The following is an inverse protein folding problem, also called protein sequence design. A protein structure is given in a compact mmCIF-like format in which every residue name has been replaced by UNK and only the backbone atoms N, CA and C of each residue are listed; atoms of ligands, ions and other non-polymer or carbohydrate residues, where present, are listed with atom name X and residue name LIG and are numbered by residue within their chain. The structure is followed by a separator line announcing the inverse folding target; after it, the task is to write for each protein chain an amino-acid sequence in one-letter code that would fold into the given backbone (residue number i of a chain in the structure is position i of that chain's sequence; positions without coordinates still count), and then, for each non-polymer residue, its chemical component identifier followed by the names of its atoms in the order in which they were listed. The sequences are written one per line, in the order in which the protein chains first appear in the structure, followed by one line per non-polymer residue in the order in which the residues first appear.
data_IF_704839086611
#
_entry.id   IF_704839086611
#
_cell.length_a   1.000
_cell.length_b   1.000
_cell.length_c   1.000
_cell.angle_alpha   90.00
_cell.angle_beta   90.00
_cell.angle_gamma   90.00
#
_symmetry.space_group_name_H-M   'P 1'
#
loop_
_entity.id
_entity.type
_entity.pdbx_description
1 polymer ?
#
# COMPACT_ATOMS: atom_id res chain seq x y z
N UNK A 1 1.70 -29.60 3.74
CA UNK A 1 2.01 -28.27 2.52
C UNK A 1 2.96 -27.62 1.98
N UNK A 2 3.96 -27.52 0.68
CA UNK A 2 4.97 -26.80 0.47
C UNK A 2 4.58 -25.61 1.15
N UNK A 3 5.37 -24.42 1.12
CA UNK A 3 5.12 -23.38 1.74
C UNK A 3 4.38 -22.47 0.76
N UNK A 4 4.85 -22.49 -0.18
CA UNK A 4 3.66 -21.18 -1.55
C UNK A 4 2.22 -21.81 -1.45
N UNK A 5 1.72 -22.71 -1.52
CA UNK A 5 0.19 -23.77 -1.59
C UNK A 5 -0.15 -22.78 0.21
N UNK A 6 0.54 -23.23 1.10
CA UNK A 6 0.39 -22.88 2.47
C UNK A 6 0.06 -21.33 2.61
N UNK A 7 1.26 -20.56 2.18
CA UNK A 7 1.43 -18.86 2.69
C UNK A 7 -0.02 -18.47 1.36
N UNK A 8 -0.34 -18.89 0.02
CA UNK A 8 -1.23 -18.98 -0.83
C UNK A 8 -2.62 -18.88 -0.25
N UNK A 9 -2.63 -19.84 0.98
CA UNK A 9 -4.05 -20.16 0.82
C UNK A 9 -4.20 -19.59 2.07
N UNK A 10 -3.34 -19.27 3.11
CA UNK A 10 -3.69 -18.17 4.59
C UNK A 10 -4.20 -16.62 3.97
N UNK A 11 -3.04 -16.35 2.69
CA UNK A 11 -3.71 -14.82 2.13
C UNK A 11 -5.12 -14.72 1.50
N UNK A 12 -5.32 -15.66 0.81
CA UNK A 12 -6.70 -15.73 0.06
C UNK A 12 -7.58 -16.21 0.97
N UNK A 13 -7.43 -16.32 1.92
CA UNK A 13 -8.21 -16.49 3.45
C UNK A 13 -8.48 -15.76 4.19
N UNK A 14 -7.47 -14.47 4.07
CA UNK A 14 -7.76 -13.39 4.55
C UNK A 14 -8.55 -12.39 3.89
N UNK A 15 -8.63 -12.70 2.33
CA UNK A 15 -9.24 -11.68 1.65
C UNK A 15 -11.02 -12.11 1.32
N UNK A 16 -11.01 -13.51 1.52
CA UNK A 16 -12.26 -14.10 1.73
C UNK A 16 -12.97 -13.24 3.25
N UNK A 17 -12.59 -13.73 4.25
CA UNK A 17 -12.92 -12.85 5.32
C UNK A 17 -13.18 -11.54 5.30
N UNK A 18 -12.25 -10.77 4.77
CA UNK A 18 -13.02 -9.43 3.95
C UNK A 18 -13.15 -9.05 3.56
N UNK A 19 -13.89 -9.93 2.51
CA UNK A 19 -15.16 -9.44 1.38
C UNK A 19 -16.62 -10.35 2.11
N UNK A 20 -16.05 -11.26 3.52
CA UNK A 20 -17.46 -11.49 4.41
C UNK A 20 -17.59 -10.42 5.03
N UNK A 21 -16.43 -9.24 5.83
CA UNK A 21 -16.76 -8.19 6.41
C UNK A 21 -17.45 -6.88 5.75
N UNK A 22 -17.22 -7.04 4.54
CA UNK A 22 -17.74 -6.35 3.61
C UNK A 22 -19.11 -6.48 3.41
N UNK A 23 -19.49 -7.35 3.25
CA UNK A 23 -20.65 -8.15 3.02
C UNK A 23 -21.97 -7.48 4.42
N UNK A 24 -21.32 -7.89 5.47
CA UNK A 24 -21.81 -8.08 6.80
C UNK A 24 -22.05 -6.06 7.48
N UNK A 25 -21.29 -5.11 6.36
CA UNK A 25 -21.27 -3.96 6.47
C UNK A 25 -19.99 -3.52 7.65
N UNK A 26 -19.06 -4.29 7.67
CA UNK A 26 -17.54 -3.50 8.42
C UNK A 26 -17.05 -2.92 7.93
N UNK A 27 -15.68 -2.46 8.07
CA UNK A 27 -15.00 -1.61 7.48
C UNK A 27 -13.44 -2.35 7.33
N UNK A 28 -13.44 -3.54 6.98
CA UNK A 28 -11.99 -4.63 6.66
C UNK A 28 -11.05 -4.52 5.41
N UNK A 29 -11.59 -2.91 5.14
CA UNK A 29 -10.99 -2.89 3.60
C UNK A 29 -8.98 -2.54 4.22
N UNK A 30 -8.39 -2.05 5.45
CA UNK A 30 -6.68 -2.13 5.58
C UNK A 30 -6.75 -3.32 5.19
N UNK A 31 -7.44 -4.36 6.14
CA UNK A 31 -6.34 -5.75 6.24
C UNK A 31 -6.63 -6.39 4.92
N UNK A 32 -8.16 -6.24 4.28
CA UNK A 32 -8.26 -7.24 2.89
C UNK A 32 -7.26 -6.57 2.09
N UNK A 33 -6.80 -5.39 1.49
CA UNK A 33 -5.37 -4.72 0.72
C UNK A 33 -4.11 -5.08 1.20
N UNK A 34 -4.11 -5.06 2.40
CA UNK A 34 -3.02 -5.95 3.14
C UNK A 34 -2.96 -7.67 2.26
N UNK A 35 -3.99 -8.37 2.48
CA UNK A 35 -4.19 -9.67 2.14
C UNK A 35 -3.82 -9.36 0.69
N UNK A 36 -4.19 -8.77 -0.29
CA UNK A 36 -4.45 -9.12 -1.62
C UNK A 36 -2.99 -8.35 -2.25
N UNK A 37 -2.18 -7.40 -1.73
CA UNK A 37 -0.90 -7.28 -2.03
C UNK A 37 0.30 -8.51 -1.34
N UNK A 38 -0.15 -8.61 -0.57
CA UNK A 38 0.70 -10.24 -0.18
C UNK A 38 0.71 -11.16 -1.15
N UNK A 39 -0.63 -11.44 -1.53
CA UNK A 39 -0.99 -12.70 -2.39
C UNK A 39 -0.26 -12.29 -4.27
N UNK A 40 -0.67 -10.91 -4.57
CA UNK A 40 -0.30 -10.45 -5.46
C UNK A 40 1.43 -10.30 -5.51
N UNK A 41 1.77 -9.63 -4.71
CA UNK A 41 3.46 -9.71 -4.68
C UNK A 41 4.04 -11.25 -4.86
N UNK A 42 3.75 -12.31 -4.01
CA UNK A 42 4.08 -13.93 -4.17
C UNK A 42 3.46 -14.24 -5.54
N UNK A 43 2.21 -14.36 -6.14
CA UNK A 43 2.33 -14.58 -7.14
C UNK A 43 2.87 -14.05 -8.47
N UNK A 44 3.32 -12.85 -8.36
CA UNK A 44 4.02 -12.13 -9.63
C UNK A 44 5.61 -12.45 -8.67
N UNK A 45 6.27 -12.72 -7.57
CA UNK A 45 7.65 -13.36 -7.44
C UNK A 45 7.79 -14.45 -7.72
N UNK A 46 6.81 -15.31 -7.36
CA UNK A 46 7.03 -16.94 -7.85
C UNK A 46 5.89 -17.57 -8.68
N UNK A 47 6.11 -16.46 -10.23
CA UNK A 47 5.34 -16.54 -11.27
C UNK A 47 5.80 -18.34 -11.71
N UNK A 48 7.41 -18.23 -12.05
CA UNK A 48 8.07 -19.45 -12.28
C UNK A 48 7.68 -21.27 -11.55
N UNK A 49 7.19 -20.78 -10.28
CA UNK A 49 6.20 -21.73 -9.75
C UNK A 49 4.81 -21.86 -10.12
N UNK A 50 4.07 -21.54 -10.51
CA UNK A 50 2.92 -21.20 -11.08
C UNK A 50 2.81 -21.50 -12.21
N UNK A 51 1.55 -22.28 -12.89
CA UNK A 51 0.50 -21.36 -13.68
C UNK A 51 0.92 -20.18 -14.79
N UNK A 52 1.45 -20.02 -15.45
CA UNK A 52 1.89 -18.68 -16.20
C UNK A 52 0.07 -17.66 -16.18
N UNK A 53 -0.27 -18.55 -16.81
CA UNK A 53 -1.62 -17.39 -17.49
C UNK A 53 -2.76 -17.71 -16.04
N UNK A 54 -2.84 -18.89 -15.48
CA UNK A 54 -3.63 -18.61 -13.99
C UNK A 54 -3.29 -17.48 -13.16
N UNK A 55 -1.48 -17.36 -13.24
CA UNK A 55 -0.87 -16.11 -12.31
C UNK A 55 -1.27 -14.65 -12.75
N UNK A 56 -1.59 -14.59 -13.89
CA UNK A 56 -1.32 -13.37 -14.79
C UNK A 56 -2.86 -12.95 -14.55
N UNK A 57 -3.78 -14.02 -14.76
CA UNK A 57 -5.35 -13.66 -14.88
C UNK A 57 -5.60 -12.85 -13.22
N UNK A 58 -5.02 -13.91 -12.38
CA UNK A 58 -5.23 -13.78 -10.87
C UNK A 58 -4.64 -12.38 -10.19
N UNK A 59 -3.53 -12.43 -10.40
CA UNK A 59 -2.72 -10.79 -10.54
C UNK A 59 -3.90 -9.87 -11.26
N UNK A 60 -4.32 -9.97 -12.06
CA UNK A 60 -5.35 -9.07 -12.37
C UNK A 60 -6.32 -8.79 -12.50
N UNK A 61 -7.00 -9.54 -11.60
CA UNK A 61 -8.36 -9.60 -11.26
C UNK A 61 -8.51 -8.76 -9.68
N UNK A 62 -6.97 -9.18 -9.12
CA UNK A 62 -6.72 -9.28 -7.51
C UNK A 62 -6.39 -7.22 -7.68
N UNK A 63 -5.77 -6.85 -8.82
CA UNK A 63 -5.10 -5.67 -9.07
C UNK A 63 -6.70 -4.67 -9.29
N UNK A 64 -7.66 -4.99 -10.29
CA UNK A 64 -9.13 -4.42 -10.06
C UNK A 64 -9.70 -4.48 -8.68
N UNK A 65 -9.96 -5.37 -8.02
CA UNK A 65 -10.39 -5.19 -7.37
C UNK A 65 -9.47 -4.24 -5.88
N UNK A 66 -8.06 -4.70 -5.78
CA UNK A 66 -7.41 -3.49 -4.82
C UNK A 66 -7.31 -2.18 -5.22
N UNK A 67 -7.71 -1.57 -6.71
CA UNK A 67 -8.11 -0.17 -7.10
C UNK A 67 -9.37 -0.14 -6.69
N UNK A 68 -10.78 -0.64 -6.47
CA UNK A 68 -11.59 -0.09 -6.14
C UNK A 68 -11.90 -0.09 -4.66
N UNK A 69 -10.95 -0.98 -3.54
CA UNK A 69 -10.81 -0.61 -2.29
C UNK A 69 -9.62 0.16 -1.99
N UNK A 70 -8.53 1.00 -3.05
CA UNK A 70 -7.36 2.01 -2.70
C UNK A 70 -8.32 3.48 -2.66
N UNK A 71 -9.61 3.92 -3.31
CA UNK A 71 -10.45 4.61 -3.64
C UNK A 71 -11.07 5.07 -2.49
N UNK A 72 -11.61 3.91 -1.45
CA UNK A 72 -11.94 4.11 -0.29
C UNK A 72 -10.80 4.63 0.82
N UNK A 73 -9.81 3.51 0.49
CA UNK A 73 -8.86 3.75 1.63
C UNK A 73 -8.08 4.86 2.06
N UNK A 74 -7.76 5.63 0.70
CA UNK A 74 -6.84 6.79 0.44
C UNK A 74 -7.64 7.79 0.93
N UNK A 75 -8.66 8.36 0.88
CA UNK A 75 -9.25 9.28 2.12
C UNK A 75 -9.14 9.11 3.25
N UNK A 76 -9.45 7.99 3.33
CA UNK A 76 -9.52 7.29 5.01
C UNK A 76 -8.01 7.99 5.80
N UNK A 77 -7.32 7.43 4.89
CA UNK A 77 -5.54 7.40 5.30
C UNK A 77 -5.05 9.10 5.45
N UNK A 78 -5.90 9.85 4.32
CA UNK A 78 -5.35 11.08 4.54
C UNK A 78 -6.17 11.71 5.28
N UNK A 79 -7.38 12.05 5.47
CA UNK A 79 -8.25 12.59 6.66
C UNK A 79 -7.88 12.32 7.96
N UNK A 80 -6.90 11.01 8.21
CA UNK A 80 -6.84 10.71 10.11
C UNK A 80 -5.19 11.25 9.69
N UNK A 81 -4.31 11.58 8.60
CA UNK A 81 -2.82 12.13 8.50
C UNK A 81 -3.38 13.25 9.01
N UNK A 82 -3.97 14.02 7.93
CA UNK A 82 -4.40 15.80 8.24
C UNK A 82 -4.70 16.24 9.51
N UNK A 83 -6.16 15.62 10.05
CA UNK A 83 -6.91 15.88 10.68
C UNK A 83 -5.82 15.87 12.60
N UNK A 84 -4.81 14.86 12.65
CA UNK A 84 -3.71 14.65 13.32
C UNK A 84 -2.73 15.69 13.44
N UNK A 85 -2.82 16.27 11.67
CA UNK A 85 -1.74 17.00 11.81
C UNK A 85 -2.05 18.67 11.98
N UNK A 86 -3.67 18.92 12.10
CA UNK A 86 -4.16 19.99 12.54
C UNK A 86 -4.27 20.07 13.88
N UNK A 87 -4.21 18.85 14.79
CA UNK A 87 -4.77 18.82 16.44
C UNK A 87 -3.24 18.94 16.67
N UNK A 88 -2.19 19.20 15.98
CA UNK A 88 -0.80 19.75 16.74
C UNK A 88 -0.19 20.82 16.29
N UNK A 89 -1.25 21.38 15.44
CA UNK A 89 -1.04 22.94 15.60
C UNK A 89 -1.31 23.74 16.96
N UNK A 90 -0.68 24.80 16.49
CA UNK A 90 -1.27 26.13 17.75
C UNK A 90 -2.31 26.23 17.49
N UNK A 91 -3.52 26.69 18.74
CA UNK A 91 -5.24 27.01 18.27
C UNK A 91 -5.14 28.39 17.22
N UNK A 92 -3.93 29.10 17.58
CA UNK A 92 -4.00 30.55 16.76
C UNK A 92 -3.49 30.09 15.05
N UNK A 93 -3.10 29.24 14.86
CA UNK A 93 -2.90 29.11 13.63
C UNK A 93 -3.96 28.04 12.63
N UNK A 94 -4.91 27.71 13.98
CA UNK A 94 -6.26 27.06 13.01
C UNK A 94 -7.18 27.86 12.74
N UNK A 95 -6.72 28.37 11.75
CA UNK A 95 -7.65 29.45 11.40
C UNK A 95 -9.35 28.91 10.45
N UNK A 96 -10.09 28.81 10.66
CA UNK A 96 -11.50 28.75 10.32
C UNK A 96 -11.94 27.29 11.08
N UNK A 97 -12.94 26.59 9.84
CA UNK A 97 -13.22 25.22 10.33
C UNK A 97 -12.62 24.26 9.46
N UNK A 98 -10.58 24.35 9.71
CA UNK A 98 -9.90 23.36 9.06
C UNK A 98 -10.34 21.90 9.02
N UNK A 99 -10.73 21.41 10.48
CA UNK A 99 -10.48 20.08 10.64
C UNK A 99 -11.78 19.45 10.26
N UNK A 100 -13.08 20.18 10.10
CA UNK A 100 -14.44 20.11 9.64
C UNK A 100 -14.61 19.98 8.38
N UNK A 101 -13.56 20.70 7.32
CA UNK A 101 -13.77 20.65 6.12
C UNK A 101 -13.11 19.51 5.48
N UNK A 102 -11.79 19.37 6.17
CA UNK A 102 -11.36 18.41 5.99
C UNK A 102 -11.72 16.91 6.06
N UNK A 103 -12.53 16.66 6.89
CA UNK A 103 -13.15 15.56 7.42
C UNK A 103 -14.92 15.52 6.49
N UNK A 104 -15.44 16.95 6.50
CA UNK A 104 -16.74 16.69 4.95
C UNK A 104 -16.41 16.03 4.17
N UNK A 105 -15.22 16.89 3.29
CA UNK A 105 -14.45 16.52 1.86
C UNK A 105 -13.95 15.44 1.82
N UNK A 106 -13.60 14.73 2.22
CA UNK A 106 -12.86 13.47 2.37
C UNK A 106 -14.11 12.09 2.51
N UNK A 107 -14.82 12.49 3.55
CA UNK A 107 -15.83 11.81 3.58
C UNK A 107 -17.15 11.62 2.71
N UNK A 108 -16.86 12.72 1.74
CA UNK A 108 -17.87 12.68 0.51
C UNK A 108 -17.52 11.72 -0.35
N UNK A 109 -16.20 11.78 -0.45
CA UNK A 109 -14.88 10.98 -1.47
C UNK A 109 -15.18 9.76 -1.41
N UNK A 110 -14.92 9.37 0.20
CA UNK A 110 -15.03 7.95 0.68
C UNK A 110 -16.55 7.05 0.39
N UNK A 111 -17.65 8.27 0.40
CA UNK A 111 -19.07 7.46 0.50
C UNK A 111 -19.23 7.22 -1.27
N UNK A 112 -18.72 8.18 -1.68
CA UNK A 112 -18.87 7.72 -3.65
C UNK A 112 -18.02 6.72 -3.75
N UNK A 113 -16.86 6.06 -3.15
CA UNK A 113 -16.02 4.93 -3.47
C UNK A 113 -16.45 3.78 -2.97
N UNK A 114 -17.39 4.07 -1.63
CA UNK A 114 -17.96 2.85 -1.07
C UNK A 114 -19.21 2.04 -2.18
N UNK A 115 -19.61 3.24 -2.38
CA UNK A 115 -21.39 3.19 -3.57
C UNK A 115 -20.50 2.76 -4.84
N UNK A 116 -19.28 2.96 -5.13
CA UNK A 116 -18.52 2.40 -6.37
C UNK A 116 -17.99 0.41 -5.96
N UNK A 117 -17.33 -0.14 -4.59
CA UNK A 117 -17.39 -0.83 -4.34
C UNK A 117 -18.50 -1.67 -4.42
N UNK A 118 -20.00 -1.05 -3.65
CA UNK A 118 -20.60 -2.09 -3.50
C UNK A 118 -21.61 -2.66 -4.33
N UNK A 119 -21.78 -1.09 -5.33
CA UNK A 119 -21.92 -2.10 -7.04
C UNK A 119 -21.23 -3.12 -7.39
N UNK A 120 -20.00 -2.86 -7.52
CA UNK A 120 -18.61 -3.86 -8.54
C UNK A 120 -19.14 -4.95 -7.42
N UNK A 121 -19.07 -5.09 -6.16
CA UNK A 121 -18.90 -6.30 -5.31
C UNK A 121 -20.77 -7.27 -5.57
N UNK A 122 -21.76 -6.86 -6.61
CA UNK A 122 -22.87 -7.20 -6.86
C UNK A 122 -22.29 -7.53 -8.46
N UNK A 123 -21.63 -6.95 -9.07
CA UNK A 123 -21.12 -7.68 -10.68
C UNK A 123 -20.82 -8.77 -10.66
N UNK A 124 -21.21 -9.61 -12.11
CA UNK A 124 -20.62 -10.74 -12.01
C UNK A 124 -19.49 -11.49 -12.09
N UNK A 125 -18.38 -10.14 -12.53
CA UNK A 125 -16.82 -9.86 -12.84
C UNK A 125 -16.54 -10.28 -10.91
N UNK A 126 -17.50 -9.80 -9.92
CA UNK A 126 -16.88 -10.22 -8.58
C UNK A 126 -17.00 -11.73 -7.86
N UNK A 127 -17.94 -11.97 -8.68
CA UNK A 127 -18.22 -13.53 -8.37
C UNK A 127 -17.37 -14.59 -9.02
N UNK A 128 -16.86 -14.15 -10.20
CA UNK A 128 -15.55 -14.83 -10.27
C UNK A 128 -14.39 -14.58 -10.03
N UNK A 129 -14.18 -13.58 -9.43
CA UNK A 129 -13.27 -13.16 -8.49
C UNK A 129 -13.14 -13.85 -7.06
N UNK A 130 -14.26 -14.16 -6.38
CA UNK A 130 -14.52 -14.73 -5.68
C UNK A 130 -14.22 -16.41 -6.00
N UNK A 131 -14.72 -16.55 -6.96
CA UNK A 131 -14.62 -18.33 -7.24
C UNK A 131 -12.82 -18.86 -7.43
N UNK A 132 -12.03 -17.59 -8.13
CA UNK A 132 -10.51 -17.80 -8.48
C UNK A 132 -10.20 -17.62 -6.66
N UNK A 133 -10.40 -16.93 -5.93
CA UNK A 133 -9.88 -16.97 -4.59
C UNK A 133 -9.88 -18.31 -3.67
N UNK A 134 -11.17 -18.85 -3.93
CA UNK A 134 -11.73 -20.07 -3.49
C UNK A 134 -10.39 -20.88 -3.79
N UNK A 135 -10.99 -21.39 -5.21
CA UNK A 135 -9.96 -21.94 -5.96
C UNK A 135 -8.04 -21.92 -5.61
N UNK A 136 -7.76 -21.12 -5.62
CA UNK A 136 -6.40 -20.77 -5.46
C UNK A 136 -6.16 -20.85 -4.15
N UNK A 137 -7.41 -20.65 -2.85
CA UNK A 137 -6.94 -21.36 -1.31
C UNK A 137 -6.80 -22.60 -1.36
N UNK A 138 -7.60 -23.48 -1.92
CA UNK A 138 -7.79 -24.70 -2.15
C UNK A 138 -6.63 -25.77 -3.04
N UNK A 139 -6.66 -25.23 -4.19
CA UNK A 139 -5.80 -25.64 -5.38
C UNK A 139 -5.42 -24.81 -5.99
N UNK A 140 -3.74 -24.23 -5.63
CA UNK A 140 -3.48 -23.29 -6.31
C UNK A 140 -2.73 -23.91 -7.43
N UNK A 141 -2.15 -23.29 -8.74
CA UNK A 141 -1.94 -23.87 -9.96
C UNK A 141 -0.16 -23.97 -9.91
N UNK A 142 0.23 -24.71 -9.12
CA UNK A 142 1.70 -24.75 -8.76
C UNK A 142 2.39 -26.13 -9.47
N UNK A 143 3.43 -25.15 -10.44
CA UNK A 143 4.36 -26.30 -11.18
C UNK A 143 5.40 -26.56 -10.33
N UNK A 144 5.93 -28.12 -10.46
CA UNK A 144 6.74 -28.22 -10.32
C UNK A 144 8.16 -27.43 -10.29
N UNK A 145 9.35 -27.16 -9.75
CA UNK A 145 10.06 -26.58 -9.64
C UNK A 145 11.43 -25.79 -8.73
N UNK A 146 12.23 -24.63 -9.27
CA UNK A 146 13.29 -23.71 -8.91
C UNK A 146 13.41 -24.27 -6.95
N UNK A 147 14.30 -23.74 -7.04
CA UNK A 147 13.77 -23.57 -4.77
C UNK A 147 13.83 -22.05 -5.08
N UNK A 148 12.81 -21.94 -4.11
CA UNK A 148 11.99 -20.27 -3.74
C UNK A 148 12.84 -19.61 -3.04
N UNK A 149 13.55 -19.57 -2.61
CA UNK A 149 15.02 -19.23 -2.17
C UNK A 149 15.87 -18.24 -3.26
N UNK A 150 15.36 -18.67 -4.56
CA UNK A 150 16.51 -18.13 -5.54
C UNK A 150 15.32 -17.10 -5.94
N UNK A 151 14.10 -17.23 -6.06
CA UNK A 151 13.40 -15.82 -6.17
C UNK A 151 12.74 -14.77 -5.42
N UNK A 152 13.00 -15.22 -4.12
CA UNK A 152 13.20 -14.09 -3.02
C UNK A 152 14.61 -13.27 -2.94
N UNK A 153 15.65 -14.07 -3.11
CA UNK A 153 16.59 -13.77 -3.11
C UNK A 153 17.12 -12.34 -4.05
N UNK A 154 16.47 -12.98 -5.73
CA UNK A 154 15.92 -12.18 -6.50
C UNK A 154 15.22 -10.95 -6.47
N UNK A 155 14.23 -11.01 -5.70
CA UNK A 155 13.32 -10.04 -5.33
C UNK A 155 14.11 -8.84 -4.38
N UNK A 156 15.16 -9.29 -3.43
CA UNK A 156 15.83 -8.42 -2.43
C UNK A 156 17.05 -7.67 -3.76
N UNK A 157 17.54 -8.52 -4.48
CA UNK A 157 18.35 -7.60 -4.95
C UNK A 157 18.37 -6.45 -6.12
N UNK A 158 16.61 -6.94 -6.75
CA UNK A 158 15.89 -5.93 -7.52
C UNK A 158 15.54 -4.82 -6.60
N UNK A 159 15.10 -4.64 -5.57
CA UNK A 159 14.61 -3.96 -4.87
C UNK A 159 15.87 -3.00 -3.80
N UNK A 160 16.72 -3.77 -3.68
CA UNK A 160 18.22 -3.13 -3.25
C UNK A 160 18.85 -2.04 -4.96
N UNK A 161 18.65 -2.46 -5.80
CA UNK A 161 19.09 -1.65 -6.82
C UNK A 161 18.34 -0.43 -7.60
N UNK A 162 16.60 -1.01 -7.60
CA UNK A 162 15.61 0.08 -7.82
C UNK A 162 15.99 1.32 -6.59
N UNK A 163 16.33 0.97 -5.24
CA UNK A 163 16.61 1.68 -4.05
C UNK A 163 18.10 2.52 -4.52
N UNK A 164 18.52 1.96 -4.86
CA UNK A 164 20.35 2.83 -5.44
C UNK A 164 20.18 3.34 -6.71
N UNK A 165 19.21 3.48 -7.35
CA UNK A 165 18.65 4.67 -8.51
C UNK A 165 18.08 5.31 -8.11
N UNK A 166 16.79 4.82 -7.11
CA UNK A 166 16.57 6.12 -6.93
C UNK A 166 16.80 7.22 -5.82
N UNK A 167 17.90 6.89 -5.73
CA UNK A 167 18.92 7.73 -4.61
C UNK A 167 19.76 8.77 -5.30
N UNK A 168 19.68 8.40 -6.79
CA UNK A 168 20.62 8.97 -7.88
C UNK A 168 19.72 9.52 -8.49
N UNK A 169 18.63 10.44 -8.20
CA UNK A 169 17.30 10.73 -9.07
C UNK A 169 16.72 11.92 -8.22
N UNK A 170 16.29 12.91 -8.53
CA UNK A 170 15.37 14.43 -7.78
C UNK A 170 13.73 13.70 -7.94
N UNK A 171 13.30 13.11 -9.44
CA UNK A 171 12.24 12.47 -9.40
C UNK A 171 11.56 11.40 -8.25
N UNK A 172 10.24 11.81 -7.63
CA UNK A 172 9.09 10.77 -7.17
C UNK A 172 9.42 9.55 -7.59
N UNK A 173 9.48 9.22 -8.77
CA UNK A 173 8.77 7.97 -9.53
C UNK A 173 9.88 7.10 -9.85
N UNK A 174 10.77 7.08 -9.41
CA UNK A 174 12.00 6.24 -8.78
C UNK A 174 12.04 5.43 -7.49
N UNK A 175 11.64 6.49 -6.86
CA UNK A 175 11.66 6.45 -5.31
C UNK A 175 10.14 5.66 -4.91
N UNK A 176 9.09 5.75 -5.82
CA UNK A 176 7.84 4.85 -6.08
C UNK A 176 7.66 3.26 -6.32
N UNK A 177 8.58 3.33 -7.66
CA UNK A 177 9.34 1.97 -7.67
C UNK A 177 10.25 1.57 -6.87
N UNK A 178 11.10 2.04 -6.08
CA UNK A 178 12.19 1.44 -5.04
C UNK A 178 10.88 0.86 -3.78
N UNK A 179 9.93 1.62 -3.40
CA UNK A 179 8.60 1.26 -2.94
C UNK A 179 8.19 0.05 -3.15
N UNK A 180 7.52 -0.20 -4.51
CA UNK A 180 7.26 -1.00 -5.13
C UNK A 180 7.45 -2.62 -4.72
N UNK A 181 9.36 -2.00 -5.18
CA UNK A 181 10.02 -3.32 -4.65
C UNK A 181 10.20 -3.85 -3.49
N UNK A 182 10.62 -2.77 -2.36
CA UNK A 182 11.18 -3.09 -1.21
C UNK A 182 9.82 -4.11 -0.68
N UNK A 183 8.71 -3.30 -0.53
CA UNK A 183 7.30 -4.31 -0.10
C UNK A 183 7.09 -6.10 -1.40
N UNK A 184 7.95 -5.98 -2.04
CA UNK A 184 7.77 -7.37 -2.64
C UNK A 184 8.95 -8.28 -2.13
N UNK A 185 10.06 -7.67 -1.98
CA UNK A 185 11.12 -8.16 -1.52
C UNK A 185 10.79 -8.78 0.18
N UNK A 186 10.15 -8.03 0.86
CA UNK A 186 9.33 -8.25 2.20
C UNK A 186 8.79 -9.46 2.20
N UNK A 187 7.75 -9.59 1.52
CA UNK A 187 6.68 -10.17 1.21
C UNK A 187 7.18 -12.04 0.72
N UNK A 188 7.98 -11.61 0.37
CA UNK A 188 9.05 -12.75 -0.11
C UNK A 188 9.73 -13.46 1.14
N UNK A 189 10.20 -12.67 1.93
CA UNK A 189 10.92 -13.16 3.14
C UNK A 189 9.88 -13.38 3.89
N UNK A 190 9.15 -12.69 4.32
CA UNK A 190 7.56 -13.43 4.94
C UNK A 190 7.52 -14.58 4.35
N UNK A 191 7.04 -15.04 3.22
CA UNK A 191 6.81 -16.84 3.06
C UNK A 191 8.11 -17.35 3.01
N UNK A 192 9.15 -16.99 3.19
CA UNK A 192 10.15 -18.36 3.26
C UNK A 192 10.21 -17.99 5.04
N UNK A 193 9.66 -17.61 6.13
CA UNK A 193 9.48 -17.35 6.97
C UNK A 193 8.29 -19.00 7.80
N UNK A 194 7.42 -18.57 6.60
CA UNK A 194 6.40 -19.36 6.89
C UNK A 194 6.98 -21.51 6.38
N UNK A 195 8.08 -21.10 5.87
CA UNK A 195 8.57 -22.52 5.23
C UNK A 195 9.84 -22.87 6.21
N UNK A 196 9.40 -22.38 7.40
CA UNK A 196 10.54 -22.12 8.56
C UNK A 196 11.39 -20.84 9.12
N UNK A 197 11.60 -20.58 10.10
CA UNK A 197 12.48 -19.56 10.50
C UNK A 197 13.99 -19.45 9.85
N UNK A 198 14.36 -18.74 9.14
CA UNK A 198 15.80 -18.18 8.72
C UNK A 198 16.39 -16.93 9.24
N UNK A 199 17.47 -17.10 9.96
CA UNK A 199 17.81 -15.69 10.32
C UNK A 199 18.27 -14.46 9.53
N UNK A 200 18.33 -15.28 8.15
CA UNK A 200 18.62 -14.49 6.82
C UNK A 200 17.50 -13.83 6.17
N UNK A 201 16.06 -14.94 6.26
CA UNK A 201 14.94 -14.06 5.82
C UNK A 201 14.16 -12.95 6.92
N UNK A 202 14.58 -12.82 8.11
CA UNK A 202 14.06 -12.15 9.32
C UNK A 202 14.89 -10.68 9.13
N UNK A 203 15.68 -10.89 9.17
CA UNK A 203 16.84 -9.25 9.03
C UNK A 203 16.25 -8.84 7.33
N UNK A 204 15.86 -9.70 6.24
CA UNK A 204 15.19 -9.17 5.06
C UNK A 204 14.16 -8.30 5.29
N UNK A 205 13.42 -9.49 5.46
CA UNK A 205 11.80 -8.38 6.10
C UNK A 205 11.98 -7.60 6.78
N UNK A 206 12.65 -7.05 7.98
CA UNK A 206 13.19 -6.05 9.08
C UNK A 206 13.80 -4.96 8.19
N UNK A 207 14.81 -4.92 7.18
CA UNK A 207 15.26 -3.88 6.37
C UNK A 207 14.60 -3.67 5.16
N UNK A 208 13.46 -4.65 4.59
CA UNK A 208 12.78 -3.95 3.67
C UNK A 208 11.36 -3.01 4.21
N UNK A 209 10.47 -3.54 5.20
CA UNK A 209 9.90 -3.09 6.65
C UNK A 209 10.03 -1.59 6.52
N UNK A 210 11.19 -1.19 6.82
CA UNK A 210 11.68 -0.04 7.41
C UNK A 210 11.75 1.09 5.73
N UNK A 211 12.26 0.40 5.22
CA UNK A 211 12.11 1.18 3.55
C UNK A 211 10.84 1.64 3.37
N UNK A 212 10.38 0.89 3.21
CA UNK A 212 8.92 0.71 2.59
C UNK A 212 7.94 1.67 3.87
N UNK A 213 8.45 1.35 5.09
CA UNK A 213 7.44 2.68 5.98
C UNK A 213 7.94 4.26 5.81
N UNK A 214 9.69 4.19 5.37
CA UNK A 214 9.96 6.13 4.91
C UNK A 214 9.66 6.30 3.87
N UNK A 215 9.70 5.35 2.58
CA UNK A 215 8.97 5.72 1.22
C UNK A 215 7.30 5.86 1.56
N UNK A 216 6.76 5.35 2.44
CA UNK A 216 4.97 5.22 2.34
C UNK A 216 5.08 6.50 2.80
N UNK A 217 5.50 6.63 3.90
CA UNK A 217 5.57 8.77 4.57
C UNK A 217 5.76 9.58 3.47
N UNK A 218 6.54 9.41 2.83
CA UNK A 218 6.43 10.00 1.21
C UNK A 218 5.85 10.09 0.48
N UNK A 219 5.27 8.99 0.50
CA UNK A 219 4.32 8.67 -0.32
C UNK A 219 2.71 9.35 -0.58
N UNK A 220 2.42 9.49 0.35
CA UNK A 220 1.48 9.82 1.75
C UNK A 220 2.18 11.58 1.54
N UNK A 221 2.55 11.86 1.84
CA UNK A 221 3.17 13.68 1.61
C UNK A 221 2.72 14.10 -0.07
N UNK A 222 2.85 12.77 -0.83
CA UNK A 222 3.07 13.56 -2.61
C UNK A 222 1.12 13.22 -2.66
N UNK A 223 0.78 12.55 -2.02
CA UNK A 223 -0.49 12.41 -2.38
C UNK A 223 -1.32 13.37 -1.42
N UNK A 224 -0.97 13.84 -0.02
CA UNK A 224 -1.58 14.62 0.58
C UNK A 224 -1.34 16.68 -0.09
N UNK A 225 -0.05 17.07 -0.92
CA UNK A 225 0.06 18.02 -1.18
C UNK A 225 -1.01 19.03 -2.05
N UNK A 226 -1.47 18.06 -3.43
CA UNK A 226 -2.76 18.41 -4.46
C UNK A 226 -3.78 18.66 -3.34
N UNK A 227 -4.08 17.93 -2.65
CA UNK A 227 -5.29 18.24 -1.86
C UNK A 227 -5.35 19.44 -1.20
N UNK A 228 -4.57 19.40 -0.29
CA UNK A 228 -4.10 20.13 0.30
C UNK A 228 -4.01 21.74 -0.30
N UNK A 229 -3.58 21.99 -1.33
CA UNK A 229 -3.29 23.23 -2.26
C UNK A 229 -4.80 23.55 -3.05
N UNK A 230 -5.48 22.40 -3.30
CA UNK A 230 -6.86 22.31 -3.25
C UNK A 230 -8.08 22.96 -2.56
N UNK A 231 -7.93 22.52 -1.23
CA UNK A 231 -8.31 23.00 -0.08
C UNK A 231 -8.42 24.23 0.49
N UNK A 232 -7.10 24.90 0.14
CA UNK A 232 -6.67 25.88 0.63
C UNK A 232 -7.07 27.29 -0.59
N UNK A 233 -6.86 26.49 -1.87
CA UNK A 233 -7.64 27.83 -2.40
C UNK A 233 -9.20 28.11 -2.49
N UNK A 234 -9.71 26.73 -2.50
CA UNK A 234 -11.44 26.81 -2.25
C UNK A 234 -11.74 27.04 -0.90
N UNK A 235 -11.08 27.38 0.63
CA UNK A 235 -11.04 27.86 1.76
C UNK A 235 -10.84 29.08 1.61
N UNK A 236 -9.84 29.88 0.78
CA UNK A 236 -9.86 31.37 0.53
C UNK A 236 -10.68 31.68 -0.03
N UNK A 237 -11.61 31.21 -0.97
CA UNK A 237 -12.70 32.06 -1.33
C UNK A 237 -13.85 31.70 -0.85
N UNK A 238 -14.48 30.91 0.39
CA UNK A 238 -15.60 30.69 1.12
C UNK A 238 -15.28 31.97 2.04
N UNK A 239 -16.47 32.56 2.02
CA UNK A 239 -16.95 33.44 3.39
C UNK A 239 -16.63 32.69 4.34
N UNK A 240 -16.30 33.25 5.26
CA UNK A 240 -16.02 32.94 7.11
C UNK A 240 -14.86 31.61 6.91
N UNK A 241 -13.98 31.15 5.82
CA UNK A 241 -13.24 30.55 5.70
C UNK A 241 -11.34 31.40 5.80
N UNK A 242 -10.51 30.34 5.63
CA UNK A 242 -9.35 30.69 5.44
C UNK A 242 -8.29 29.72 4.90
N UNK A 243 -7.78 30.07 3.69
CA UNK A 243 -6.54 28.95 2.99
C UNK A 243 -5.09 28.80 3.81
N UNK A 244 -5.09 30.08 4.71
CA UNK A 244 -3.83 29.77 5.44
C UNK A 244 -3.31 28.33 5.89
N UNK A 245 -4.26 28.18 6.77
CA UNK A 245 -3.98 26.88 7.51
C UNK A 245 -3.32 25.93 6.59
N UNK A 246 -4.30 25.21 5.40
CA UNK A 246 -4.29 24.59 4.33
C UNK A 246 -2.76 24.80 3.76
N UNK A 247 -2.24 26.34 3.49
CA UNK A 247 -0.90 26.04 3.02
C UNK A 247 0.26 25.61 4.39
N UNK A 248 -0.27 25.98 5.59
CA UNK A 248 0.44 25.31 6.43
C UNK A 248 0.66 24.29 6.46
N UNK A 249 -0.09 23.48 6.47
CA UNK A 249 -0.18 22.18 6.47
C UNK A 249 0.96 21.51 4.98
N UNK A 250 0.42 22.29 3.87
CA UNK A 250 0.99 22.10 2.83
C UNK A 250 2.69 21.98 2.59
N UNK A 251 3.36 23.25 3.71
CA UNK A 251 4.29 23.06 3.85
C UNK A 251 4.88 21.95 4.92
N UNK A 252 4.16 21.65 5.85
CA UNK A 252 4.63 20.78 6.70
C UNK A 252 5.20 19.51 5.87
N UNK A 253 3.53 19.20 4.66
CA UNK A 253 3.91 18.03 3.93
C UNK A 253 5.76 18.13 2.92
N UNK A 254 5.77 19.05 2.79
CA UNK A 254 6.87 19.51 2.06
C UNK A 254 8.41 18.92 3.02
N UNK A 255 8.33 19.54 3.60
CA UNK A 255 9.53 19.05 5.04
C UNK A 255 9.54 17.91 5.33
N UNK A 256 8.69 16.47 5.48
CA UNK A 256 8.36 15.75 5.62
C UNK A 256 8.76 15.01 4.39
N UNK A 257 8.87 15.14 3.15
CA UNK A 257 9.03 14.75 1.89
C UNK A 257 10.46 14.60 2.01
N UNK A 258 11.12 15.76 2.36
CA UNK A 258 12.59 16.19 2.34
C UNK A 258 13.42 15.37 3.94
N UNK A 259 12.27 15.47 4.82
CA UNK A 259 13.07 14.36 5.49
C UNK A 259 12.86 12.60 5.13
N UNK A 260 11.84 12.34 4.71
CA UNK A 260 11.78 11.10 3.88
C UNK A 260 13.06 10.51 3.06
N UNK A 261 12.81 11.30 1.82
CA UNK A 261 14.46 11.59 1.39
C UNK A 261 15.55 11.62 1.90
N UNK A 262 16.20 12.21 3.36
CA UNK A 262 17.37 11.84 3.92
C UNK A 262 17.34 11.27 4.44
N UNK A 263 16.92 10.37 4.81
CA UNK A 263 16.24 8.62 5.94
C UNK A 263 16.53 7.69 4.84
N UNK A 264 15.92 8.00 3.95
CA UNK A 264 16.03 6.97 3.17
C UNK A 264 17.50 6.97 2.56
N UNK A 265 17.61 7.72 2.67
CA UNK A 265 19.56 7.94 1.78
C UNK A 265 20.66 7.71 2.73
N UNK A 266 20.17 8.39 3.91
CA UNK A 266 20.89 7.92 5.26
C UNK A 266 21.11 6.23 5.44
N UNK A 267 19.54 5.76 5.44
CA UNK A 267 19.42 4.23 5.34
C UNK A 267 20.62 3.24 4.50
N UNK A 268 20.25 3.77 3.51
CA UNK A 268 20.82 2.97 2.25
C UNK A 268 22.54 2.93 2.46
N UNK A 269 22.64 4.29 2.51
CA UNK A 269 24.44 4.45 2.90
C UNK A 269 25.24 3.66 4.30
N UNK A 270 24.46 3.48 5.78
CA UNK A 270 24.58 2.69 6.42
C UNK A 270 24.71 1.19 5.72
N UNK A 271 24.26 0.46 5.15
CA UNK A 271 24.54 -0.50 4.54
C UNK A 271 25.37 -1.29 3.64
N UNK A 272 26.28 -0.15 2.56
CA UNK A 272 27.29 -0.10 1.76
C UNK A 272 28.45 -0.47 2.69
N UNK A 273 28.56 0.18 3.61
CA UNK A 273 29.43 -0.12 5.03
C UNK A 273 29.31 -1.09 5.80
N UNK A 274 28.53 -2.20 5.34
CA UNK A 274 28.72 -3.71 6.34
C UNK A 274 28.64 -4.37 5.55
#
# INVERSE_FOLDING_TARGET
MTALPGYLAEQTGLILDGIGGLREGADPIHDTRVAIRRTRSTVRIFARHLDRDAARTFDDELKWFAGLLGEVRDPQVQQRRLRAAVRALNDALALGPVEARIQRDLHDVETTARAHVTEAMQAPRFDELVTALRRWRTDPPVRPGKKLRKSAARADRKARKRLAQALGSDDDAPLHRARKAAKRARYAAELLQHNGETKHAKRTEKHHKRIQKILGDLQDTVVARPMLRRLGADAGTTDGENGFTFGLLYAREEQLAARCRRDVTSRAGYRDRR
#
